data_IF_606296207086
#
_entry.id   IF_606296207086
#
_cell.length_a   1.000
_cell.length_b   1.000
_cell.length_c   1.000
_cell.angle_alpha   90.00
_cell.angle_beta   90.00
_cell.angle_gamma   90.00
#
_symmetry.space_group_name_H-M   'P 1'
#
loop_
_entity.id
_entity.type
_entity.pdbx_description
1 polymer ?
#
# COMPACT_ATOMS: atom_id res chain seq x y z
N UNK A 1 8.33 -16.27 12.50
CA UNK A 1 7.76 -15.40 11.57
C UNK A 1 6.63 -14.78 11.80
N UNK A 2 6.63 -13.60 12.74
CA UNK A 2 5.34 -12.73 12.80
C UNK A 2 4.71 -11.60 11.85
N UNK A 3 4.14 -12.05 11.24
CA UNK A 3 3.80 -11.42 10.16
C UNK A 3 3.44 -10.12 10.30
N UNK A 4 4.14 -8.46 9.98
CA UNK A 4 3.93 -7.64 10.28
C UNK A 4 2.12 -7.08 10.88
N UNK A 5 1.91 -6.64 11.53
CA UNK A 5 0.48 -6.13 11.98
C UNK A 5 -0.01 -5.33 11.11
N UNK A 6 -0.04 -5.07 9.96
CA UNK A 6 0.01 -4.01 9.10
C UNK A 6 -1.21 -4.84 7.64
N UNK A 7 -2.20 -4.25 7.40
CA UNK A 7 -2.83 -4.53 6.17
C UNK A 7 -2.44 -3.88 5.33
N UNK A 8 -2.09 -4.44 4.39
CA UNK A 8 -1.74 -3.27 2.62
C UNK A 8 -3.57 -2.84 2.14
N UNK A 9 -3.22 -1.69 2.18
CA UNK A 9 -4.12 -0.72 1.20
C UNK A 9 -3.38 -1.03 -0.24
N UNK A 10 -4.58 -0.73 -1.41
CA UNK A 10 -4.39 -1.09 -2.74
C UNK A 10 -4.63 0.38 -3.11
N UNK A 11 -3.45 0.88 -4.05
CA UNK A 11 -3.79 2.03 -4.44
C UNK A 11 -3.90 2.19 -6.03
N UNK A 12 -4.66 2.48 -6.69
CA UNK A 12 -4.62 2.79 -8.37
C UNK A 12 -3.01 3.40 -9.04
N UNK A 13 -2.39 2.93 -10.09
CA UNK A 13 -1.31 3.62 -10.21
C UNK A 13 -1.98 4.86 -10.91
N UNK A 14 -2.96 4.86 -11.62
CA UNK A 14 -3.40 6.14 -12.65
C UNK A 14 -3.93 7.75 -11.35
N UNK A 15 -3.97 7.17 -10.25
CA UNK A 15 -4.34 8.06 -9.43
C UNK A 15 -2.68 8.69 -8.44
N UNK A 16 -2.13 9.20 -8.77
CA UNK A 16 -0.72 9.68 -8.05
C UNK A 16 -0.99 10.61 -7.12
N UNK A 17 -1.95 11.48 -7.17
CA UNK A 17 -2.55 12.27 -6.03
C UNK A 17 -2.44 11.51 -4.66
N UNK A 18 -3.61 10.43 -4.87
CA UNK A 18 -3.99 9.37 -3.80
C UNK A 18 -2.53 8.83 -2.99
N UNK A 19 -1.91 8.05 -4.11
CA UNK A 19 -0.78 7.49 -3.45
C UNK A 19 0.04 8.82 -2.88
N UNK A 20 0.34 10.41 -2.71
CA UNK A 20 1.32 11.02 -2.26
C UNK A 20 0.03 11.80 -0.89
N UNK A 21 -0.98 11.42 -0.72
CA UNK A 21 -1.63 11.74 0.28
C UNK A 21 -1.39 10.68 1.23
N UNK A 22 -1.43 9.35 1.13
CA UNK A 22 -1.12 7.98 1.65
C UNK A 22 0.71 7.85 2.22
N UNK A 23 1.01 8.47 1.39
CA UNK A 23 2.90 8.42 1.55
C UNK A 23 3.00 9.71 2.61
N UNK A 24 2.16 11.20 2.26
CA UNK A 24 2.35 12.03 3.31
C UNK A 24 1.31 11.43 4.98
N UNK A 25 1.06 10.43 5.40
CA UNK A 25 0.85 9.53 6.21
C UNK A 25 1.35 8.92 6.46
N UNK A 26 2.52 8.72 6.05
CA UNK A 26 3.54 7.26 6.65
C UNK A 26 3.55 6.01 6.21
N UNK A 27 2.52 5.99 5.01
CA UNK A 27 2.29 4.68 3.99
C UNK A 27 3.54 4.54 3.20
N UNK A 28 3.62 3.20 2.78
CA UNK A 28 5.28 3.36 1.85
C UNK A 28 4.60 2.28 1.00
N UNK A 29 4.79 2.30 -0.35
CA UNK A 29 5.24 0.94 -1.31
C UNK A 29 5.42 0.02 -1.05
N UNK A 30 5.11 -1.32 -0.24
CA UNK A 30 5.55 -2.23 -0.61
C UNK A 30 5.58 -3.46 -2.24
N UNK A 31 5.05 -2.95 -3.13
CA UNK A 31 4.43 -3.65 -4.48
C UNK A 31 3.44 -3.65 -5.17
N UNK A 32 3.87 -3.87 -6.25
CA UNK A 32 2.88 -4.02 -7.46
C UNK A 32 2.02 -4.66 -7.64
N UNK A 33 0.41 -4.82 -8.12
CA UNK A 33 -0.21 -5.78 -8.03
C UNK A 33 -0.87 -5.52 -9.29
N UNK A 34 -1.38 -6.44 -10.58
CA UNK A 34 -2.08 -6.82 -11.35
C UNK A 34 -3.13 -8.00 -11.02
N UNK A 35 -4.12 -8.14 -10.94
CA UNK A 35 -4.74 -9.13 -10.21
C UNK A 35 -5.57 -9.86 -11.13
N UNK A 36 -5.77 -9.37 -12.11
CA UNK A 36 -6.73 -10.17 -13.74
C UNK A 36 -6.29 -9.06 -14.62
N UNK A 37 -5.91 -9.65 -15.66
CA UNK A 37 -5.69 -9.10 -17.51
C UNK A 37 -5.62 -7.54 -17.03
N UNK A 38 -7.59 -7.37 -17.06
CA UNK A 38 -8.02 -6.59 -17.58
C UNK A 38 -8.49 -5.32 -16.49
N UNK A 39 -7.45 -5.60 -14.89
CA UNK A 39 -7.83 -5.11 -14.16
C UNK A 39 -6.81 -3.74 -14.02
N UNK A 40 -6.54 -2.97 -13.41
CA UNK A 40 -5.47 -1.72 -13.08
C UNK A 40 -4.24 -2.38 -12.66
N UNK A 41 -3.51 -1.41 -12.56
CA UNK A 41 -2.17 -1.18 -12.04
C UNK A 41 -2.63 -1.38 -10.16
N UNK A 42 -2.06 -1.75 -9.35
CA UNK A 42 -2.16 -1.25 -8.07
C UNK A 42 -0.94 -0.79 -7.14
N UNK A 43 -0.78 -0.26 -6.42
CA UNK A 43 0.76 -0.39 -5.55
C UNK A 43 -0.05 -0.59 -4.14
N UNK A 44 0.30 -1.93 -3.65
CA UNK A 44 0.36 -2.32 -2.31
C UNK A 44 0.66 -1.27 -1.28
N UNK A 45 0.41 -0.41 -0.36
CA UNK A 45 1.22 0.38 0.33
C UNK A 45 1.13 -0.11 1.86
N UNK A 46 1.65 -0.18 2.63
CA UNK A 46 1.42 -0.24 3.96
C UNK A 46 1.79 1.05 5.31
N UNK A 47 1.04 0.89 6.17
CA UNK A 47 1.59 1.83 7.43
C UNK A 47 2.11 0.84 8.26
N UNK A 48 3.70 1.27 9.01
CA UNK A 48 4.38 0.78 9.57
C UNK A 48 3.06 0.75 10.75
N UNK A 49 2.66 -0.20 11.80
CA UNK A 49 2.15 0.16 13.24
C UNK A 49 3.65 -0.31 14.39
N UNK A 50 3.67 0.61 14.95
CA UNK A 50 4.43 0.10 15.83
C UNK A 50 3.86 -0.39 16.98
N UNK A 51 4.55 -1.68 17.23
CA UNK A 51 3.58 -2.37 19.24
C UNK A 51 3.83 -1.48 19.56
N UNK A 52 3.46 -0.52 20.46
CA UNK A 52 3.49 -0.67 21.76
C UNK A 52 3.89 -2.06 22.80
N UNK A 53 5.12 -2.11 23.86
CA UNK A 53 5.83 -3.36 24.36
C UNK A 53 4.22 -3.30 25.44
#
# INVERSE_FOLDING_TARGET
MTAPNSAPRLVEESHPKVRATYERWGYRTVGRLHPAPDAPHYQAMVLPLHQHP
#
